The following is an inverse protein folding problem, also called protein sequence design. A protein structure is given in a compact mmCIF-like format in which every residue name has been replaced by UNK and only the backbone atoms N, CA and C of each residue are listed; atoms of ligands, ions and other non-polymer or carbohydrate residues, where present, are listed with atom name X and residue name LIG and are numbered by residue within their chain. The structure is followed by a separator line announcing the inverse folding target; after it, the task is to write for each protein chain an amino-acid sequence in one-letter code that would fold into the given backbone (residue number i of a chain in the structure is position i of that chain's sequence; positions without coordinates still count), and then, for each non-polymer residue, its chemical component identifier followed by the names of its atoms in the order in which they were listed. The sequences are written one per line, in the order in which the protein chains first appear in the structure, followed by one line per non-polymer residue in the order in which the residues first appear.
data_IF_087513094421
#
_entry.id   IF_087513094421
#
_cell.length_a   1.000
_cell.length_b   1.000
_cell.length_c   1.000
_cell.angle_alpha   90.00
_cell.angle_beta   90.00
_cell.angle_gamma   90.00
#
_symmetry.space_group_name_H-M   'P 1'
#
loop_
_entity.id
_entity.type
_entity.pdbx_description
1 polymer ?
#
# COMPACT_ATOMS: atom_id res chain seq x y z
N UNK A 1 4.44 43.11 0.28
CA UNK A 1 4.24 41.54 -0.69
C UNK A 1 4.75 40.67 -0.31
N UNK A 2 4.01 39.69 1.19
CA UNK A 2 2.46 39.73 1.43
C UNK A 2 2.46 38.21 0.72
N UNK A 3 2.39 36.92 0.94
CA UNK A 3 1.23 36.57 1.60
C UNK A 3 0.04 35.25 0.68
N UNK A 4 0.14 35.78 -0.55
CA UNK A 4 -0.53 35.26 -1.15
C UNK A 4 -0.22 34.04 -1.85
N UNK A 5 1.08 33.54 -1.77
CA UNK A 5 1.41 32.18 -2.55
C UNK A 5 1.39 30.92 -1.52
N UNK A 6 0.69 30.98 -0.02
CA UNK A 6 0.64 30.09 0.27
C UNK A 6 -0.64 29.21 0.81
N UNK A 7 -1.61 29.68 -0.21
CA UNK A 7 -2.85 29.02 -0.28
C UNK A 7 -2.96 28.20 -1.73
N UNK A 8 -2.41 28.30 -2.39
CA UNK A 8 -1.88 27.56 -3.68
C UNK A 8 -1.87 26.42 -3.51
N UNK A 9 -0.14 26.24 -2.69
CA UNK A 9 1.03 25.07 -2.58
C UNK A 9 0.35 24.54 -1.26
N UNK A 10 -0.80 24.66 -0.01
CA UNK A 10 -1.34 23.61 0.39
C UNK A 10 -2.33 22.82 0.25
N UNK A 11 -3.61 23.88 -1.07
CA UNK A 11 -4.82 23.03 -1.50
C UNK A 11 -3.96 21.78 -2.03
N UNK A 12 -2.87 22.23 -2.81
CA UNK A 12 -2.32 21.23 -4.28
C UNK A 12 -1.58 20.12 -3.28
N UNK A 13 -0.64 20.12 -2.14
CA UNK A 13 0.00 19.35 -1.39
C UNK A 13 -1.04 18.45 -0.62
N UNK A 14 -2.40 19.05 -0.31
CA UNK A 14 -3.51 18.35 0.10
C UNK A 14 -4.53 16.94 -0.46
N UNK A 15 -4.62 17.70 -1.83
CA UNK A 15 -4.75 16.95 -2.96
C UNK A 15 -3.80 16.10 -3.17
N UNK A 16 -2.46 16.01 -3.57
CA UNK A 16 -1.73 14.95 -3.45
C UNK A 16 -1.63 14.18 -2.76
N UNK A 17 -1.41 14.46 -1.25
CA UNK A 17 -1.93 13.54 -0.43
C UNK A 17 -2.91 12.34 -0.46
N UNK A 18 -4.04 13.16 -0.48
CA UNK A 18 -5.66 12.46 -0.97
C UNK A 18 -5.53 11.46 -2.02
N UNK A 19 -4.72 11.86 -3.09
CA UNK A 19 -4.42 10.93 -4.60
C UNK A 19 -3.68 10.23 -4.08
N UNK A 20 -3.09 10.04 -3.29
CA UNK A 20 -1.72 9.12 -2.66
C UNK A 20 -3.04 7.89 -2.38
N UNK A 21 -3.53 8.54 -0.97
CA UNK A 21 -4.08 7.53 -0.16
C UNK A 21 -5.09 6.64 -1.02
N UNK A 22 -5.86 7.35 -2.04
CA UNK A 22 -7.22 7.03 -3.05
C UNK A 22 -6.31 5.42 -3.50
N UNK A 23 -5.21 5.61 -4.47
CA UNK A 23 -4.10 4.97 -5.42
C UNK A 23 -4.00 3.50 -4.53
N UNK A 24 -3.24 3.96 -3.35
CA UNK A 24 -2.98 2.98 -2.34
C UNK A 24 -3.75 2.11 -1.66
N UNK A 25 -5.32 2.38 -1.63
CA UNK A 25 -6.07 2.11 -1.08
C UNK A 25 -7.00 1.14 -2.21
N UNK A 26 -6.60 1.72 -3.20
CA UNK A 26 -7.33 0.56 -4.74
C UNK A 26 -5.73 -0.29 -4.40
N UNK A 27 -4.44 0.01 -4.61
CA UNK A 27 -3.28 -1.06 -4.89
C UNK A 27 -3.80 -2.37 -3.55
N UNK A 28 -3.88 -1.68 -2.84
CA UNK A 28 -4.28 -3.06 -1.55
C UNK A 28 -6.08 -3.53 -1.71
N UNK A 29 -6.73 -3.18 -2.04
CA UNK A 29 -7.77 -3.36 -2.91
C UNK A 29 -7.32 -4.65 -4.06
N UNK A 30 -6.43 -4.35 -4.98
CA UNK A 30 -6.58 -5.07 -6.16
C UNK A 30 -5.31 -6.08 -5.16
N UNK A 31 -4.46 -5.74 -4.38
CA UNK A 31 -4.03 -7.14 -3.63
C UNK A 31 -4.87 -8.12 -3.32
N UNK A 32 -5.97 -7.09 -2.15
CA UNK A 32 -6.52 -8.47 -1.76
C UNK A 32 -7.72 -9.60 -2.65
N UNK A 33 -7.93 -8.68 -3.74
CA UNK A 33 -8.61 -9.37 -4.93
C UNK A 33 -7.88 -10.44 -5.29
N UNK A 34 -6.36 -10.26 -5.68
CA UNK A 34 -5.17 -11.26 -5.82
C UNK A 34 -5.30 -12.66 -4.92
N UNK A 35 -5.32 -12.23 -3.56
CA UNK A 35 -5.24 -12.87 -2.90
C UNK A 35 -6.83 -14.33 -2.44
N UNK A 36 -8.25 -13.52 -2.52
CA UNK A 36 -8.90 -14.25 -2.93
C UNK A 36 -9.19 -14.59 -4.28
N UNK A 37 -8.66 -14.61 -5.12
CA UNK A 37 -8.57 -15.54 -6.46
C UNK A 37 -7.18 -16.18 -6.09
N UNK A 38 -6.36 -16.34 -5.70
CA UNK A 38 -4.96 -16.78 -5.13
C UNK A 38 -5.78 -18.28 -3.92
N UNK A 39 -7.00 -18.11 -2.85
CA UNK A 39 -7.33 -18.91 -2.13
C UNK A 39 -8.84 -19.85 -3.45
N UNK A 40 -9.21 -18.83 -3.97
CA UNK A 40 -10.40 -19.58 -4.75
C UNK A 40 -9.67 -20.43 -5.53
N UNK A 41 -8.75 -20.64 -6.78
CA UNK A 41 -8.17 -21.44 -7.49
C UNK A 41 -7.69 -22.59 -6.92
N UNK A 42 -6.66 -22.34 -5.58
CA UNK A 42 -5.49 -22.91 -4.81
C UNK A 42 -5.79 -23.64 -3.81
N UNK A 43 -6.97 -23.42 -3.22
CA UNK A 43 -7.75 -23.54 -2.09
C UNK A 43 -7.27 -22.70 -1.01
N UNK A 44 -7.60 -22.69 0.68
CA UNK A 44 -6.54 -22.28 1.53
C UNK A 44 -5.91 -23.17 1.96
N UNK A 45 -4.72 -22.38 2.00
CA UNK A 45 -3.30 -22.60 2.84
C UNK A 45 -3.29 -21.46 3.74
N UNK A 46 -1.92 -21.52 4.54
CA UNK A 46 -0.90 -21.08 5.42
C UNK A 46 -1.25 -19.59 4.84
N UNK A 47 -0.40 -19.61 3.33
CA UNK A 47 0.02 -18.63 2.81
C UNK A 47 -0.98 -17.96 2.22
N UNK A 48 -2.23 -18.09 1.84
CA UNK A 48 -3.24 -17.57 1.41
C UNK A 48 -4.16 -16.64 2.60
N UNK A 49 -3.39 -17.38 4.14
CA UNK A 49 -4.22 -16.71 5.29
C UNK A 49 -3.85 -15.82 5.29
N UNK A 50 -2.62 -15.97 5.35
CA UNK A 50 -1.61 -14.82 5.99
C UNK A 50 -1.34 -13.68 4.79
N UNK A 51 -1.60 -13.93 3.74
CA UNK A 51 -1.67 -12.92 2.63
C UNK A 51 -3.24 -12.01 2.43
N UNK A 52 -4.22 -12.63 2.71
CA UNK A 52 -5.55 -12.08 3.22
C UNK A 52 -5.48 -11.14 4.51
N UNK A 53 -5.07 -12.08 5.54
CA UNK A 53 -5.30 -11.13 6.86
C UNK A 53 -4.34 -9.61 7.15
N UNK A 54 -3.29 -9.89 6.24
CA UNK A 54 -2.02 -9.06 6.44
C UNK A 54 -2.80 -7.74 5.31
N UNK A 55 -3.38 -8.62 4.34
CA UNK A 55 -4.08 -7.02 3.47
C UNK A 55 -5.32 -6.61 3.54
N UNK A 56 -6.01 -7.25 4.58
CA UNK A 56 -7.22 -6.54 5.43
C UNK A 56 -6.78 -5.82 6.43
N UNK A 57 -5.79 -5.66 7.24
CA UNK A 57 -5.30 -4.88 7.54
C UNK A 57 -4.47 -3.96 7.57
N UNK A 58 -4.01 -4.12 6.25
CA UNK A 58 -3.19 -2.61 5.18
C UNK A 58 -4.28 -1.79 4.78
N UNK A 59 -5.30 -2.80 4.45
CA UNK A 59 -6.90 -1.91 3.59
C UNK A 59 -7.35 -0.91 5.18
N UNK A 60 -7.59 -1.53 6.29
CA UNK A 60 -8.30 -0.81 7.38
C UNK A 60 -7.56 0.06 7.78
N UNK A 61 -6.03 -0.01 7.50
CA UNK A 61 -4.95 1.43 7.83
C UNK A 61 -5.19 2.63 6.61
N UNK A 62 -5.73 2.14 5.17
CA UNK A 62 -5.74 2.76 4.51
C UNK A 62 -6.79 3.61 4.45
N UNK A 63 -7.61 3.54 4.86
CA UNK A 63 -9.05 4.15 5.95
C UNK A 63 -8.37 5.22 6.96
N UNK A 64 -8.21 4.80 7.61
CA UNK A 64 -7.51 5.77 8.48
C UNK A 64 -6.59 6.81 8.50
N UNK A 65 -6.15 6.47 6.99
CA UNK A 65 -5.28 7.89 6.24
C UNK A 65 -6.03 8.73 5.75
N UNK A 66 -7.09 8.14 5.49
CA UNK A 66 -7.63 9.21 4.77
C UNK A 66 -8.69 9.67 5.98
N UNK A 67 -9.19 9.30 7.03
CA UNK A 67 -9.51 10.02 8.01
C UNK A 67 -8.93 10.92 8.50
N UNK A 68 -7.43 10.43 8.85
CA UNK A 68 -6.51 11.27 9.76
C UNK A 68 -6.14 12.86 8.50
N UNK A 69 -6.08 12.44 7.07
CA UNK A 69 -5.85 13.65 6.30
C UNK A 69 -7.52 14.64 6.09
N UNK A 70 -8.84 14.32 5.93
CA UNK A 70 -9.73 14.69 6.64
C UNK A 70 -9.80 15.40 8.07
N UNK A 71 -9.23 15.20 9.14
CA UNK A 71 -9.23 15.44 10.81
C UNK A 71 -7.80 16.43 10.85
N UNK A 72 -7.27 16.46 9.95
CA UNK A 72 -6.03 17.25 10.17
C UNK A 72 -4.95 16.96 11.17
N UNK A 73 -4.96 15.64 11.50
CA UNK A 73 -4.05 15.05 12.44
C UNK A 73 -3.02 14.55 12.03
N UNK A 74 -1.55 15.29 12.29
CA UNK A 74 -0.18 14.61 11.70
C UNK A 74 -0.03 13.43 12.84
N UNK A 75 -0.49 13.10 13.53
CA UNK A 75 -0.16 11.59 14.48
C UNK A 75 -0.74 10.62 13.45
N UNK A 76 -2.23 10.37 12.96
CA UNK A 76 -2.59 9.42 11.95
C UNK A 76 -1.98 9.20 11.11
N UNK A 77 -1.45 10.39 10.27
CA UNK A 77 -0.65 10.34 9.14
C UNK A 77 0.77 9.45 9.10
N UNK A 78 1.47 10.15 9.91
CA UNK A 78 2.36 9.35 10.63
C UNK A 78 2.65 7.56 10.65
N UNK A 79 1.66 7.35 11.68
CA UNK A 79 1.70 6.18 12.63
C UNK A 79 1.04 5.15 10.87
N UNK A 80 0.24 5.81 9.94
CA UNK A 80 -0.08 5.33 9.00
C UNK A 80 1.01 4.97 7.96
N UNK A 81 2.09 5.97 7.89
CA UNK A 81 3.85 5.31 7.22
C UNK A 81 4.56 4.72 7.70
N UNK A 82 4.15 4.23 9.32
CA UNK A 82 5.31 3.26 9.76
C UNK A 82 4.21 2.00 9.63
N UNK A 83 3.16 1.66 10.03
CA UNK A 83 2.17 0.70 9.40
C UNK A 83 2.41 0.25 8.09
N UNK A 84 2.25 1.47 7.36
CA UNK A 84 2.45 0.69 5.31
C UNK A 84 3.85 0.10 5.27
N UNK A 85 4.90 0.69 5.64
CA UNK A 85 6.07 0.46 5.95
C UNK A 85 6.68 -1.25 6.07
N UNK A 86 5.55 -1.70 7.65
CA UNK A 86 5.99 -2.69 8.09
C UNK A 86 5.33 -4.11 7.15
N UNK A 87 4.18 -3.35 6.71
CA UNK A 87 2.91 -4.36 5.89
C UNK A 87 3.69 -4.18 4.68
N UNK A 88 4.31 -3.47 3.98
CA UNK A 88 5.01 -3.52 2.40
C UNK A 88 5.97 -4.34 2.90
N UNK A 89 6.97 -4.88 4.03
CA UNK A 89 8.05 -5.70 4.21
C UNK A 89 7.46 -7.00 4.39
N UNK A 90 6.47 -7.11 5.13
CA UNK A 90 6.12 -7.95 5.17
C UNK A 90 5.12 -8.91 3.69
N UNK A 91 4.66 -8.00 3.00
CA UNK A 91 4.01 -8.51 1.71
C UNK A 91 5.43 -8.77 0.99
N UNK A 92 6.33 -7.59 1.05
CA UNK A 92 7.55 -8.80 0.44
C UNK A 92 8.29 -9.87 0.31
N UNK A 93 8.35 -10.04 1.87
CA UNK A 93 8.72 -11.59 2.30
C UNK A 93 7.55 -12.52 1.95
N UNK A 94 6.46 -12.21 1.80
CA UNK A 94 5.34 -13.14 1.28
C UNK A 94 5.44 -13.13 -0.54
N UNK A 95 6.17 -12.52 -0.69
CA UNK A 95 6.27 -12.31 -2.51
C UNK A 95 7.39 -13.35 -2.55
N UNK A 96 8.25 -13.12 -1.91
CA UNK A 96 9.78 -13.92 -1.94
C UNK A 96 9.04 -15.53 -1.96
N UNK A 97 8.52 -16.34 -0.64
CA UNK A 97 7.81 -17.32 -0.40
C UNK A 97 7.10 -17.77 -1.49
N UNK A 98 6.29 -16.73 -1.81
CA UNK A 98 4.86 -17.22 -3.12
C UNK A 98 5.83 -17.51 -4.15
N UNK A 99 6.64 -17.17 -4.83
CA UNK A 99 8.34 -16.96 -5.90
C UNK A 99 8.32 -18.51 -5.91
N UNK A 100 8.95 -18.62 -4.30
CA UNK A 100 10.05 -20.19 -3.91
C UNK A 100 8.81 -21.23 -4.07
N UNK A 101 7.19 -21.14 -3.60
CA UNK A 101 6.58 -22.04 -4.03
C UNK A 101 6.35 -22.50 -5.32
N UNK A 102 6.09 -21.53 -6.26
CA UNK A 102 5.34 -21.11 -7.65
C UNK A 102 6.62 -21.45 -8.47
N UNK A 103 7.74 -21.20 -8.36
CA UNK A 103 8.49 -21.82 -9.24
C UNK A 103 8.87 -23.43 -8.81
N UNK A 104 9.13 -23.92 -7.41
CA UNK A 104 8.91 -25.44 -7.27
C UNK A 104 8.39 -26.56 -7.68
N UNK A 105 8.82 -27.01 -8.48
CA UNK A 105 7.91 -28.14 -8.79
C UNK A 105 6.81 -29.02 -8.56
N UNK A 106 7.07 -29.49 -7.04
CA UNK A 106 6.29 -30.56 -5.76
C UNK A 106 5.14 -29.75 -5.58
N UNK A 107 5.03 -28.37 -5.19
CA UNK A 107 3.57 -27.43 -4.94
C UNK A 107 2.38 -27.43 -5.66
N UNK A 108 2.50 -27.94 -7.25
CA UNK A 108 1.52 -28.10 -8.23
C UNK A 108 1.16 -29.33 -8.44
N UNK A 109 2.21 -30.31 -8.59
CA UNK A 109 1.97 -32.14 -8.21
C UNK A 109 1.14 -32.04 -6.75
N UNK A 110 1.51 -31.75 -5.65
CA UNK A 110 0.79 -31.51 -4.55
C UNK A 110 -0.54 -31.02 -4.95
N UNK A 111 -0.73 -29.71 -5.64
CA UNK A 111 -2.25 -29.62 -6.03
C UNK A 111 -2.79 -29.84 -7.26
N UNK A 112 -2.64 -30.60 -8.11
CA UNK A 112 -3.22 -31.49 -9.11
C UNK A 112 -3.26 -30.84 -10.19
N UNK A 113 -2.52 -29.81 -10.49
CA UNK A 113 -2.85 -28.60 -11.30
C UNK A 113 -2.00 -29.11 -12.46
N UNK A 114 -1.07 -29.74 -12.36
CA UNK A 114 -0.06 -30.25 -13.85
C UNK A 114 -1.02 -31.61 -14.34
N UNK A 115 -1.94 -31.91 -13.65
CA UNK A 115 -2.80 -33.19 -14.28
C UNK A 115 -3.94 -32.43 -15.42
N UNK A 116 -4.19 -31.38 -14.66
CA UNK A 116 -5.33 -30.61 -15.25
C UNK A 116 -4.50 -30.20 -16.87
N UNK A 117 -3.54 -29.21 -16.50
CA UNK A 117 -2.75 -28.51 -17.51
C UNK A 117 -1.44 -29.22 -18.08
N UNK A 118 -0.87 -30.36 -19.26
CA UNK A 118 -0.02 -30.55 -19.57
C UNK A 118 0.35 -29.74 -20.48
N UNK A 119 1.84 -29.48 -20.37
CA UNK A 119 2.61 -28.94 -21.68
C UNK A 119 3.05 -27.41 -21.52
N UNK A 120 3.20 -26.51 -22.45
CA UNK A 120 3.96 -25.20 -22.33
C UNK A 120 3.11 -24.26 -21.64
N UNK A 121 1.67 -24.43 -21.45
CA UNK A 121 0.38 -23.81 -20.40
C UNK A 121 0.35 -23.71 -19.29
N UNK A 122 1.06 -24.48 -19.03
CA UNK A 122 1.76 -24.29 -17.49
C UNK A 122 2.73 -23.79 -16.86
N UNK A 123 3.65 -22.95 -17.67
CA UNK A 123 4.95 -22.22 -17.29
C UNK A 123 3.84 -20.42 -17.92
N UNK A 124 3.08 -21.11 -18.69
CA UNK A 124 2.26 -19.29 -18.83
C UNK A 124 1.45 -19.12 -17.36
N UNK A 125 1.00 -20.16 -16.95
CA UNK A 125 0.22 -19.84 -15.36
C UNK A 125 0.80 -19.88 -14.55
N UNK A 126 1.94 -19.90 -14.16
CA UNK A 126 3.06 -19.53 -12.95
C UNK A 126 3.30 -18.26 -13.37
N UNK A 127 3.43 -17.51 -14.56
CA UNK A 127 3.34 -16.09 -14.65
C UNK A 127 2.15 -15.40 -14.63
N UNK A 128 1.04 -15.61 -14.64
CA UNK A 128 -0.31 -15.17 -14.03
C UNK A 128 -0.05 -15.02 -12.85
N UNK A 129 0.33 -16.14 -11.97
CA UNK A 129 0.52 -15.76 -10.20
C UNK A 129 1.68 -14.41 -10.10
N UNK A 130 2.37 -15.14 -10.44
CA UNK A 130 3.67 -14.06 -10.04
C UNK A 130 3.83 -12.57 -10.29
N UNK A 131 3.24 -12.15 -11.95
CA UNK A 131 3.63 -11.08 -12.52
C UNK A 131 2.61 -10.01 -11.55
N UNK A 132 1.00 -10.17 -11.75
CA UNK A 132 0.13 -9.43 -11.35
C UNK A 132 1.25 -8.96 -9.32
N UNK A 133 1.35 -9.86 -8.72
CA UNK A 133 1.86 -9.72 -7.35
C UNK A 133 3.14 -8.69 -7.32
N UNK A 134 3.98 -9.04 -8.23
CA UNK A 134 5.21 -7.92 -8.19
C UNK A 134 4.99 -7.09 -8.81
N UNK A 135 4.53 -6.69 -9.83
CA UNK A 135 3.43 -5.16 -10.14
C UNK A 135 2.94 -4.60 -9.03
N UNK A 136 2.05 -5.29 -8.18
CA UNK A 136 1.37 -4.37 -6.91
C UNK A 136 2.34 -3.82 -6.38
N UNK A 137 3.59 -4.80 -5.69
CA UNK A 137 4.50 -4.63 -5.02
C UNK A 137 5.26 -3.62 -5.53
N UNK A 138 5.71 -3.37 -6.31
CA UNK A 138 6.22 -2.00 -7.56
C UNK A 138 5.85 -0.80 -7.26
N UNK A 139 4.40 -1.25 -7.73
CA UNK A 139 3.50 -0.16 -7.45
C UNK A 139 3.34 0.58 -5.88
N UNK A 140 3.45 -0.49 -4.94
CA UNK A 140 3.30 0.51 -3.79
C UNK A 140 4.26 0.57 -3.12
N UNK A 141 5.80 0.12 -3.62
CA UNK A 141 6.78 0.46 -2.89
C UNK A 141 6.91 2.25 -3.53
N UNK A 142 6.90 2.19 -4.85
CA UNK A 142 6.59 3.60 -5.06
C UNK A 142 5.38 4.58 -4.96
N UNK A 143 4.29 4.31 -4.57
CA UNK A 143 2.84 4.90 -4.05
C UNK A 143 3.79 5.02 -2.68
N UNK A 144 4.64 4.19 -1.85
CA UNK A 144 4.73 4.46 -0.63
C UNK A 144 5.73 5.76 -0.26
N UNK A 145 6.89 5.69 -1.19
CA UNK A 145 7.92 6.28 -1.42
C UNK A 145 7.53 7.85 -1.46
N UNK A 146 6.55 8.16 -2.75
CA UNK A 146 5.77 9.41 -3.12
C UNK A 146 5.19 9.82 -1.78
N UNK A 147 4.48 9.13 -1.32
CA UNK A 147 3.52 9.44 -0.08
C UNK A 147 4.08 10.03 1.02
N UNK A 148 5.46 9.12 1.73
CA UNK A 148 6.36 9.58 2.25
C UNK A 148 6.84 11.00 2.37
N UNK A 149 7.32 11.46 1.10
CA UNK A 149 7.21 12.70 0.46
C UNK A 149 6.57 13.69 1.02
N UNK A 150 4.80 13.67 0.00
CA UNK A 150 4.29 14.71 -0.06
C UNK A 150 3.64 14.62 1.70
N UNK A 151 3.56 13.27 2.71
CA UNK A 151 3.09 13.49 4.07
C UNK A 151 3.72 14.40 5.09
N UNK A 152 5.40 14.07 4.76
CA UNK A 152 6.46 14.38 5.45
C UNK A 152 6.47 16.05 5.36
N UNK A 153 5.86 16.35 3.98
CA UNK A 153 6.25 17.91 3.32
C UNK A 153 4.72 18.51 4.04
N UNK A 154 3.76 17.86 3.96
CA UNK A 154 2.58 18.79 4.60
C UNK A 154 2.64 18.53 5.87
N UNK A 155 3.00 17.82 6.47
CA UNK A 155 3.43 17.34 8.61
C UNK A 155 4.32 18.79 8.92
N UNK A 156 5.77 19.08 7.99
CA UNK A 156 6.01 20.51 8.27
C UNK A 156 5.59 21.52 8.14
N UNK A 157 4.79 21.74 7.01
CA UNK A 157 3.69 22.58 6.81
C UNK A 157 2.33 22.77 8.18
N UNK A 158 1.70 21.71 8.19
CA UNK A 158 0.97 21.99 10.03
C UNK A 158 1.81 22.46 11.19
N UNK A 159 2.66 21.83 11.11
CA UNK A 159 3.86 21.76 12.71
C UNK A 159 3.93 23.68 12.14
N UNK A 160 4.62 23.84 10.95
CA UNK A 160 4.77 25.65 11.04
C UNK A 160 3.89 26.57 11.10
N UNK A 161 2.44 25.93 10.85
CA UNK A 161 1.15 27.04 11.25
C UNK A 161 1.07 27.36 12.51
N UNK A 162 1.67 26.02 13.55
CA UNK A 162 1.28 25.69 15.07
C UNK A 162 2.36 26.76 15.48
N UNK A 163 3.16 27.13 15.06
CA UNK A 163 3.96 28.79 15.55
C UNK A 163 3.19 29.75 15.33
N UNK A 164 2.79 29.96 16.33
CA UNK A 164 2.40 31.63 17.15
C UNK A 164 3.47 32.17 17.80
N UNK A 165 4.16 33.31 17.27
CA UNK A 165 5.09 34.46 17.70
C UNK A 165 4.47 35.46 17.06
N UNK A 166 3.92 37.03 17.09
CA UNK A 166 3.54 36.99 18.76
C UNK A 166 2.55 37.98 18.49
N UNK A 167 1.35 38.14 19.31
CA UNK A 167 1.11 39.52 19.68
C UNK A 167 1.67 40.57 19.76
N UNK A 168 1.78 41.63 18.50
CA UNK A 168 2.11 43.08 19.14
C UNK A 168 1.21 43.44 19.64
N UNK A 169 0.56 43.75 20.76
CA UNK A 169 -0.01 44.54 21.75
C UNK A 169 1.34 45.04 22.86
N UNK A 170 1.65 46.28 21.76
CA UNK A 170 1.97 47.63 22.36
C UNK A 170 2.57 48.54 21.18
N UNK A 171 2.17 49.21 21.06
CA UNK A 171 2.62 51.01 20.87
C UNK A 171 1.67 51.52 20.31
#
# INVERSE_FOLDING_TARGET
MEGRTMCCGLLSLRAGAFWVAIVYTVLTLLNLAYWVTYLVHLGADGMSGVGVAFTILGTIFCFLLLIGLCTYKTGLCMAWMGVAAVNLVADFVVSILLTHFVVWWPFWYEKGIEQAFPGPIYGLQRWMYLFPKWLILFLSVVFLIYGAIVITSHGKEMNTKTYKPRGNSRA
#
